data_IF_303777346598
#
_entry.id   IF_303777346598
#
_cell.length_a   1.000
_cell.length_b   1.000
_cell.length_c   1.000
_cell.angle_alpha   90.00
_cell.angle_beta   90.00
_cell.angle_gamma   90.00
#
_symmetry.space_group_name_H-M   'P 1'
#
loop_
_entity.id
_entity.type
_entity.pdbx_description
1 polymer ?
#
# COMPACT_ATOMS: atom_id res chain seq x y z
N UNK A 1 5.70 -24.90 3.85
CA UNK A 1 6.42 -23.80 3.54
C UNK A 1 5.16 -23.47 2.33
N UNK A 2 5.21 -24.03 1.09
CA UNK A 2 4.35 -22.94 -0.07
C UNK A 2 3.09 -23.03 0.66
N UNK A 3 2.43 -24.06 1.07
CA UNK A 3 0.83 -24.58 1.62
C UNK A 3 0.53 -23.15 2.63
N UNK A 4 1.62 -23.15 3.21
CA UNK A 4 1.39 -21.82 4.67
C UNK A 4 1.03 -20.88 3.80
N UNK A 5 1.98 -20.43 2.45
CA UNK A 5 1.87 -19.54 1.92
C UNK A 5 0.86 -19.02 0.90
N UNK A 6 0.08 -20.02 0.89
CA UNK A 6 -0.91 -19.45 -0.43
C UNK A 6 -2.16 -19.40 0.22
N UNK A 7 -2.27 -20.20 1.69
CA UNK A 7 -3.42 -19.68 2.82
C UNK A 7 -3.73 -18.36 2.71
N UNK A 8 -2.41 -17.85 3.10
CA UNK A 8 -2.61 -16.38 3.63
C UNK A 8 -3.07 -15.28 2.75
N UNK A 9 -2.82 -15.97 1.34
CA UNK A 9 -3.39 -14.85 -0.02
C UNK A 9 -5.14 -15.62 -0.48
N UNK A 10 -5.42 -16.63 0.21
CA UNK A 10 -6.84 -17.00 -0.07
C UNK A 10 -7.79 -16.43 0.37
N UNK A 11 -8.69 -15.99 -0.47
CA UNK A 11 -10.29 -15.08 0.27
C UNK A 11 -10.98 -15.79 1.42
N UNK A 12 -11.79 -15.37 2.85
CA UNK A 12 -12.63 -16.01 3.81
C UNK A 12 -13.49 -16.39 3.04
N UNK A 13 -14.04 -17.36 3.17
CA UNK A 13 -15.36 -18.16 2.50
C UNK A 13 -16.56 -17.78 2.69
N UNK A 14 -16.71 -16.84 4.05
CA UNK A 14 -17.65 -15.96 4.29
C UNK A 14 -17.22 -14.58 4.64
N UNK A 15 -18.02 -13.33 3.82
CA UNK A 15 -17.60 -12.47 4.46
C UNK A 15 -18.59 -11.19 4.98
N UNK A 16 -18.29 -11.23 6.53
CA UNK A 16 -18.96 -10.43 7.24
C UNK A 16 -18.67 -9.29 7.88
N UNK A 17 -17.78 -8.47 6.34
CA UNK A 17 -17.41 -7.28 6.12
C UNK A 17 -16.13 -7.25 6.54
N UNK A 18 -15.40 -5.76 6.43
CA UNK A 18 -14.05 -5.38 6.39
C UNK A 18 -13.57 -6.21 8.23
N UNK A 19 -13.31 -7.31 7.99
CA UNK A 19 -13.08 -8.15 9.31
C UNK A 19 -11.61 -7.96 9.41
N UNK A 20 -10.66 -8.09 10.80
CA UNK A 20 -9.19 -7.74 11.07
C UNK A 20 -8.42 -9.08 9.78
N UNK A 21 -8.84 -10.08 9.79
CA UNK A 21 -8.36 -11.10 8.57
C UNK A 21 -8.29 -10.77 7.59
N UNK A 22 -9.68 -10.27 7.03
CA UNK A 22 -9.80 -9.43 5.45
C UNK A 22 -8.38 -8.73 5.73
N UNK A 23 -7.93 -7.34 6.32
CA UNK A 23 -7.16 -6.51 6.49
C UNK A 23 -5.96 -7.33 6.44
N UNK A 24 -6.07 -8.54 7.35
CA UNK A 24 -4.34 -9.41 7.03
C UNK A 24 -4.22 -9.80 5.79
N UNK A 25 -4.90 -10.46 5.07
CA UNK A 25 -5.10 -10.67 3.93
C UNK A 25 -4.80 -9.76 2.69
N UNK A 26 -5.51 -8.71 2.63
CA UNK A 26 -4.82 -7.46 1.53
C UNK A 26 -3.63 -6.46 1.76
N UNK A 27 -3.25 -6.83 3.08
CA UNK A 27 -1.62 -6.22 3.63
C UNK A 27 -0.92 -7.24 3.48
N UNK A 28 -1.32 -8.47 2.81
CA UNK A 28 0.02 -9.73 2.45
C UNK A 28 -0.24 -9.23 0.84
N UNK A 29 -1.62 -8.98 0.64
CA UNK A 29 -1.15 -9.25 -0.92
C UNK A 29 -1.28 -7.68 -1.81
N UNK A 30 -0.98 -6.73 -0.78
CA UNK A 30 -0.49 -5.40 -1.24
C UNK A 30 0.98 -5.54 -1.29
N UNK A 31 2.04 -6.07 -0.17
CA UNK A 31 3.02 -6.03 -0.21
C UNK A 31 3.38 -7.63 -0.72
N UNK A 32 2.71 -8.62 -1.81
CA UNK A 32 3.32 -9.40 -2.96
C UNK A 32 3.26 -8.40 -4.16
N UNK A 33 1.92 -7.32 -4.06
CA UNK A 33 1.68 -6.28 -5.72
C UNK A 33 3.13 -5.67 -5.25
N UNK A 34 3.68 -5.10 -4.57
CA UNK A 34 4.72 -3.92 -4.37
C UNK A 34 6.11 -4.62 -4.43
N UNK A 35 5.93 -5.83 -4.07
CA UNK A 35 7.36 -6.76 -4.47
C UNK A 35 7.18 -6.77 -6.30
N UNK A 36 6.26 -7.56 -6.73
CA UNK A 36 5.83 -7.30 -8.16
C UNK A 36 5.71 -6.30 -9.38
N UNK A 37 5.80 -5.03 -8.53
CA UNK A 37 5.88 -3.43 -9.01
C UNK A 37 7.40 -3.39 -8.81
N UNK A 38 7.93 -3.73 -7.91
CA UNK A 38 9.75 -3.46 -7.64
C UNK A 38 10.50 -3.88 -8.53
N UNK A 39 9.77 -5.38 -9.17
CA UNK A 39 10.61 -6.04 -10.26
C UNK A 39 10.21 -5.10 -11.05
N UNK A 40 8.82 -4.88 -12.06
CA UNK A 40 8.85 -4.12 -12.91
C UNK A 40 9.75 -3.16 -13.00
N UNK A 41 9.45 -1.91 -12.04
CA UNK A 41 10.32 -1.05 -12.00
C UNK A 41 12.11 -0.68 -12.44
N UNK A 42 12.23 -2.01 -12.01
CA UNK A 42 13.86 -2.63 -11.79
C UNK A 42 13.74 -3.18 -13.13
N UNK A 43 13.36 -3.70 -13.89
CA UNK A 43 13.23 -3.65 -15.94
C UNK A 43 13.16 -2.45 -16.07
N UNK A 44 12.22 -1.82 -16.07
CA UNK A 44 11.88 -0.16 -16.55
C UNK A 44 13.09 0.56 -16.49
N UNK A 45 14.01 0.63 -15.34
CA UNK A 45 15.19 0.92 -15.10
C UNK A 45 16.01 1.03 -16.27
N UNK A 46 16.34 -0.51 -16.47
CA UNK A 46 17.28 -1.13 -16.95
C UNK A 46 17.33 -0.55 -18.63
N UNK A 47 16.00 -0.43 -18.54
CA UNK A 47 15.85 -0.41 -20.22
C UNK A 47 16.03 1.59 -20.35
N UNK A 48 15.75 2.18 -19.70
CA UNK A 48 15.95 3.56 -19.94
C UNK A 48 17.35 3.42 -19.01
N UNK A 49 18.24 2.98 -19.09
CA UNK A 49 19.48 3.12 -18.38
C UNK A 49 19.40 4.81 -17.21
N UNK A 50 18.28 4.84 -16.54
CA UNK A 50 18.24 5.69 -15.46
C UNK A 50 19.13 5.59 -14.46
N UNK A 51 19.96 4.16 -14.40
CA UNK A 51 21.02 4.24 -13.44
C UNK A 51 20.26 4.14 -11.81
N UNK A 52 18.91 4.32 -11.41
CA UNK A 52 18.48 4.11 -9.85
C UNK A 52 19.19 2.79 -9.00
N UNK A 53 19.88 3.22 -8.32
CA UNK A 53 20.67 2.96 -7.52
C UNK A 53 19.72 1.22 -7.19
N UNK A 54 20.75 0.17 -7.80
CA UNK A 54 20.50 -0.93 -7.26
C UNK A 54 19.64 -1.27 -5.34
N UNK A 55 20.81 -0.75 -4.57
CA UNK A 55 20.07 -0.94 -3.20
C UNK A 55 18.97 -0.54 -2.82
N UNK A 56 18.22 0.51 -4.03
CA UNK A 56 16.39 0.52 -3.65
C UNK A 56 15.77 -0.43 -3.87
N UNK A 57 16.03 -1.41 -5.05
CA UNK A 57 15.14 -2.15 -4.98
C UNK A 57 15.62 -3.46 -4.20
N UNK A 58 16.52 -3.44 -4.00
CA UNK A 58 17.36 -4.77 -2.56
C UNK A 58 16.35 -4.62 -1.60
N UNK A 59 16.26 -2.93 -1.06
CA UNK A 59 16.15 -2.47 -0.01
C UNK A 59 14.23 -2.68 0.31
N UNK A 60 13.33 -2.81 -0.97
CA UNK A 60 12.11 -2.44 -0.97
C UNK A 60 12.00 -4.20 -1.43
N UNK A 61 12.25 -5.29 -2.07
CA UNK A 61 11.80 -6.22 -2.10
C UNK A 61 12.76 -6.93 -0.81
N UNK A 62 13.61 -6.78 -0.11
CA UNK A 62 14.11 -7.24 1.14
C UNK A 62 12.68 -7.06 2.36
N UNK A 63 12.74 -5.68 2.54
CA UNK A 63 11.41 -4.95 3.49
C UNK A 63 9.93 -5.83 3.08
N UNK A 64 9.68 -6.25 1.97
CA UNK A 64 8.58 -7.26 1.33
C UNK A 64 8.62 -8.66 2.13
N UNK A 65 9.75 -8.83 1.60
CA UNK A 65 10.28 -10.33 2.41
C UNK A 65 9.83 -10.47 3.87
N UNK A 66 10.59 -9.60 4.58
CA UNK A 66 10.64 -9.13 6.15
C UNK A 66 9.39 -9.37 6.74
N UNK A 67 8.43 -8.51 6.00
CA UNK A 67 7.36 -8.14 6.11
C UNK A 67 6.20 -9.28 5.81
N UNK A 68 6.12 -10.36 5.12
CA UNK A 68 5.73 -11.58 4.42
C UNK A 68 6.12 -12.80 5.56
N UNK A 69 7.20 -12.32 6.24
CA UNK A 69 7.82 -13.50 6.97
C UNK A 69 6.94 -13.04 8.26
N UNK A 70 7.18 -11.58 8.54
CA UNK A 70 6.17 -11.78 10.22
C UNK A 70 4.67 -11.77 10.29
N UNK A 71 4.38 -11.53 8.57
CA UNK A 71 2.67 -12.11 8.34
C UNK A 71 2.78 -12.92 8.82
N UNK A 72 3.53 -13.89 8.15
CA UNK A 72 3.36 -15.52 8.07
C UNK A 72 3.37 -15.97 9.13
N UNK A 73 3.76 -15.54 10.33
CA UNK A 73 4.29 -15.70 11.81
C UNK A 73 3.16 -15.30 12.55
N UNK A 74 2.21 -14.97 12.31
CA UNK A 74 0.61 -14.63 12.73
C UNK A 74 0.99 -12.88 13.66
N UNK A 75 1.98 -12.04 13.45
CA UNK A 75 2.07 -11.20 14.47
C UNK A 75 1.45 -9.95 13.18
N UNK A 76 0.40 -9.98 12.84
CA UNK A 76 -0.06 -8.98 11.71
C UNK A 76 0.13 -7.37 12.15
N UNK A 77 -0.40 -7.12 13.43
CA UNK A 77 -0.32 -5.90 13.85
C UNK A 77 1.06 -5.07 13.80
N UNK A 78 2.19 -6.24 14.52
CA UNK A 78 3.17 -5.72 13.95
C UNK A 78 3.69 -5.67 12.53
N UNK A 79 3.58 -6.46 11.67
CA UNK A 79 4.05 -6.50 10.08
C UNK A 79 3.55 -5.23 9.56
N UNK A 80 2.20 -4.29 9.95
CA UNK A 80 1.54 -3.41 9.58
C UNK A 80 2.50 -2.32 9.65
N UNK A 81 2.79 -2.25 11.28
CA UNK A 81 3.41 -0.80 11.63
C UNK A 81 5.00 -1.03 10.73
N UNK A 82 5.45 -1.87 10.86
CA UNK A 82 6.55 -2.56 10.55
C UNK A 82 6.98 -2.10 8.70
N UNK A 83 5.58 -2.14 8.24
CA UNK A 83 5.25 -2.17 6.66
C UNK A 83 5.55 -1.08 6.10
N UNK A 84 4.19 -0.30 7.52
CA UNK A 84 4.35 0.91 6.91
C UNK A 84 5.03 2.10 7.21
N UNK A 85 6.13 2.03 8.47
CA UNK A 85 7.34 2.06 8.49
C UNK A 85 8.13 2.77 7.55
N UNK A 86 8.84 1.21 6.80
CA UNK A 86 9.46 1.27 5.87
C UNK A 86 9.20 1.79 4.75
N UNK A 87 7.81 0.85 3.89
CA UNK A 87 7.28 1.85 3.05
C UNK A 87 7.64 3.51 3.16
N UNK A 88 7.42 3.91 3.94
CA UNK A 88 7.26 5.70 4.08
C UNK A 88 8.59 5.93 4.10
N UNK A 89 9.82 5.47 5.03
CA UNK A 89 10.68 5.86 4.86
C UNK A 89 11.37 5.51 3.11
N UNK A 90 11.48 4.55 2.79
CA UNK A 90 11.81 4.16 1.23
C UNK A 90 11.31 5.41 0.21
N UNK A 91 9.89 5.65 0.33
CA UNK A 91 8.92 6.24 -0.53
C UNK A 91 9.44 7.86 -0.48
N UNK A 92 9.85 8.38 0.95
CA UNK A 92 10.73 9.76 1.27
C UNK A 92 12.26 9.94 0.66
N UNK A 93 12.35 8.69 0.61
CA UNK A 93 14.12 8.98 0.23
C UNK A 93 14.22 8.56 -1.42
N UNK A 94 13.24 8.02 -2.25
CA UNK A 94 13.10 8.33 -3.35
C UNK A 94 12.11 9.58 -3.71
N UNK A 95 11.14 9.61 -3.23
CA UNK A 95 11.00 11.66 -3.22
C UNK A 95 11.56 12.33 -3.18
N UNK A 96 12.55 12.90 -2.40
CA UNK A 96 13.80 13.38 -1.95
C UNK A 96 14.73 13.47 -3.24
N UNK A 97 15.18 12.19 -3.88
CA UNK A 97 16.51 12.11 -4.53
C UNK A 97 15.39 12.05 -5.85
N UNK A 98 14.38 12.65 -6.41
CA UNK A 98 13.85 12.68 -7.55
C UNK A 98 13.60 13.96 -7.67
N UNK A 99 13.12 14.88 -9.00
CA UNK A 99 11.93 15.76 -9.56
C UNK A 99 10.67 15.63 -9.18
N UNK A 100 10.16 16.66 -8.42
CA UNK A 100 8.50 16.55 -8.48
C UNK A 100 7.86 15.90 -9.49
N UNK A 101 8.13 16.48 -11.06
CA UNK A 101 8.21 16.42 -12.39
C UNK A 101 7.94 14.46 -12.53
N UNK A 102 8.73 14.11 -11.97
CA UNK A 102 9.01 12.17 -11.74
C UNK A 102 7.47 11.62 -11.28
N UNK A 103 6.68 12.19 -10.27
CA UNK A 103 5.18 12.14 -9.88
C UNK A 103 5.58 11.21 -8.76
N UNK A 104 6.90 10.51 -8.29
CA UNK A 104 6.66 9.45 -7.17
C UNK A 104 6.11 10.08 -5.51
N UNK A 105 5.90 11.34 -5.93
CA UNK A 105 5.63 12.04 -4.71
C UNK A 105 3.37 11.37 -4.98
N UNK A 106 2.96 11.41 -5.70
CA UNK A 106 1.73 10.56 -5.44
C UNK A 106 1.41 9.45 -4.98
N UNK A 107 3.05 8.24 -4.78
CA UNK A 107 2.62 7.22 -4.16
C UNK A 107 2.74 7.70 -2.35
N UNK A 108 2.64 8.66 -2.03
CA UNK A 108 2.86 8.96 -0.35
C UNK A 108 1.51 9.16 0.09
N UNK A 109 0.46 9.74 -1.42
CA UNK A 109 -1.40 9.88 -1.14
C UNK A 109 -1.75 8.20 -1.01
N UNK A 110 -1.40 7.11 -1.59
CA UNK A 110 -1.52 6.21 -1.73
C UNK A 110 -0.91 5.32 -0.74
N UNK A 111 0.14 5.66 0.33
CA UNK A 111 0.65 5.47 1.56
C UNK A 111 -0.20 5.91 2.62
N UNK A 112 -0.92 6.90 2.93
CA UNK A 112 -1.83 7.27 3.19
C UNK A 112 -2.91 6.59 3.34
N UNK A 113 -3.63 6.17 2.17
CA UNK A 113 -4.92 5.76 1.88
C UNK A 113 -4.76 4.33 2.56
N UNK A 114 -3.13 3.66 2.18
CA UNK A 114 -3.44 1.95 2.70
C UNK A 114 -3.02 2.39 4.54
N UNK A 115 -2.21 3.13 4.95
CA UNK A 115 -2.65 3.26 6.43
C UNK A 115 -3.68 3.32 7.01
N UNK A 116 -4.89 3.73 6.51
CA UNK A 116 -6.17 4.01 6.85
C UNK A 116 -6.97 2.96 6.89
N UNK A 117 -6.70 1.93 5.62
CA UNK A 117 -7.76 0.68 5.47
C UNK A 117 -7.02 -0.18 5.97
N UNK A 118 -5.49 -0.36 6.29
CA UNK A 118 -5.04 -1.63 7.21
C UNK A 118 -5.38 -1.50 8.54
N UNK A 119 -6.07 -0.09 9.11
CA UNK A 119 -5.85 0.02 10.67
C UNK A 119 -7.32 0.16 10.79
N UNK A 120 -8.36 0.75 9.18
CA UNK A 120 -9.74 0.25 9.94
C UNK A 120 -9.82 1.53 10.82
N UNK A 121 -11.22 1.26 11.84
CA UNK A 121 -11.90 2.23 12.33
C UNK A 121 -11.37 1.76 13.96
N UNK A 122 -11.21 0.72 14.28
CA UNK A 122 -11.08 -0.01 15.33
C UNK A 122 -9.24 0.27 15.99
N UNK A 123 -8.47 0.39 15.10
CA UNK A 123 -7.66 0.82 15.12
C UNK A 123 -7.24 2.23 14.62
N UNK A 124 -7.58 3.43 14.49
CA UNK A 124 -7.92 4.63 13.64
C UNK A 124 -6.72 5.68 14.24
N UNK A 125 -6.63 5.60 15.39
CA UNK A 125 -5.48 6.34 16.20
C UNK A 125 -4.34 5.93 15.32
N UNK A 126 -3.86 4.44 15.21
CA UNK A 126 -2.73 4.64 14.00
C UNK A 126 -2.81 4.92 12.72
N UNK A 127 -3.94 4.24 12.14
CA UNK A 127 -4.02 4.62 10.94
C UNK A 127 -3.78 6.51 10.52
N UNK A 128 -4.91 7.66 11.70
CA UNK A 128 -4.31 8.83 11.66
C UNK A 128 -2.79 9.60 11.49
N UNK A 129 -2.26 8.14 12.57
CA UNK A 129 -0.95 8.95 13.30
C UNK A 129 0.07 8.56 12.08
N UNK A 130 0.06 7.61 11.41
CA UNK A 130 0.40 6.71 9.85
C UNK A 130 0.27 8.05 9.05
N UNK A 131 -0.98 8.34 9.03
CA UNK A 131 -1.44 9.35 7.53
C UNK A 131 -0.53 10.64 7.79
N UNK A 132 -0.80 11.02 9.35
CA UNK A 132 0.11 12.37 9.63
C UNK A 132 1.36 12.08 8.98
N UNK A 133 2.31 11.29 9.71
CA UNK A 133 3.51 10.76 9.17
C UNK A 133 3.74 10.64 7.78
N UNK A 134 3.15 9.88 7.14
CA UNK A 134 3.42 9.98 5.59
C UNK A 134 3.36 12.02 5.39
N UNK A 135 2.13 12.33 5.77
CA UNK A 135 2.14 13.63 5.33
C UNK A 135 3.69 14.94 5.49
N UNK A 136 3.94 14.23 6.96
CA UNK A 136 5.30 14.96 7.37
C UNK A 136 6.42 14.55 6.58
N UNK A 137 6.55 13.34 6.06
CA UNK A 137 7.39 13.25 5.52
C UNK A 137 7.80 13.65 3.83
N UNK A 138 6.55 14.19 2.98
CA UNK A 138 6.14 14.76 2.41
C UNK A 138 6.73 15.95 2.32
N UNK A 139 6.35 16.65 3.16
CA UNK A 139 6.63 17.75 3.57
C UNK A 139 7.77 18.19 3.77
N UNK A 140 8.70 16.97 3.90
CA UNK A 140 10.06 17.70 4.62
C UNK A 140 10.95 17.31 3.11
N UNK A 141 10.54 15.66 2.34
CA UNK A 141 11.07 15.68 1.44
C UNK A 141 10.85 16.91 0.03
N UNK A 142 9.73 17.77 0.22
CA UNK A 142 9.11 18.61 -0.66
C UNK A 142 10.29 20.19 -0.32
N UNK A 143 10.39 20.11 1.16
CA UNK A 143 11.33 21.73 1.24
C UNK A 143 12.96 21.43 1.54
N UNK A 144 13.79 20.54 2.03
CA UNK A 144 14.36 19.66 1.99
C UNK A 144 15.29 20.02 1.18
N UNK A 145 15.13 18.40 0.28
CA UNK A 145 15.74 17.81 -0.63
C UNK A 145 16.06 16.89 -0.14
N UNK A 146 16.65 16.29 1.38
CA UNK A 146 17.26 15.82 2.32
C UNK A 146 17.56 14.56 1.85
N UNK A 147 17.82 13.25 1.14
CA UNK A 147 17.84 11.87 0.70
C UNK A 147 19.41 11.20 1.03
N UNK A 148 18.71 10.57 1.87
CA UNK A 148 20.32 9.11 2.20
C UNK A 148 20.35 8.80 0.59
N UNK A 149 20.26 9.04 -0.21
CA UNK A 149 19.89 8.31 -1.92
C UNK A 149 20.65 9.92 -2.38
N UNK A 150 21.78 9.92 -3.67
CA UNK A 150 22.26 11.01 -4.43
C UNK A 150 20.94 11.33 -5.35
N UNK A 151 20.84 12.63 -5.04
CA UNK A 151 19.69 13.11 -6.08
C UNK A 151 20.21 13.10 -7.62
N UNK A 152 18.87 12.56 -8.40
CA UNK A 152 19.12 11.75 -9.96
C UNK A 152 18.90 12.96 -10.65
N UNK A 153 18.96 13.71 -11.78
CA UNK A 153 18.59 14.15 -12.39
C UNK A 153 18.31 13.36 -13.96
N UNK A 154 16.74 13.15 -14.26
CA UNK A 154 16.80 13.06 -15.15
C UNK A 154 16.48 13.49 -16.26
N UNK A 155 16.82 13.07 -17.69
CA UNK A 155 16.62 13.92 -18.84
C UNK A 155 14.67 13.90 -19.36
N UNK A 156 14.39 14.98 -20.43
CA UNK A 156 13.16 15.10 -20.41
C UNK A 156 12.22 13.81 -20.55
N UNK A 157 12.92 12.84 -20.96
CA UNK A 157 12.29 11.59 -21.59
C UNK A 157 12.16 10.80 -20.90
N UNK A 158 13.44 10.86 -19.79
CA UNK A 158 13.14 10.06 -19.13
C UNK A 158 12.22 10.30 -17.46
N UNK A 159 11.95 11.95 -17.46
CA UNK A 159 10.76 12.06 -17.04
C UNK A 159 9.65 12.00 -16.94
N UNK A 160 9.43 11.98 -18.29
CA UNK A 160 7.92 11.52 -19.01
C UNK A 160 8.01 10.46 -18.35
N UNK A 161 9.04 9.24 -18.80
CA UNK A 161 8.30 8.01 -18.61
C UNK A 161 8.06 7.24 -17.38
N UNK A 162 8.76 7.79 -16.49
CA UNK A 162 9.06 8.29 -15.16
C UNK A 162 7.49 8.45 -14.57
N UNK A 163 6.95 9.57 -15.10
CA UNK A 163 5.79 9.85 -14.86
C UNK A 163 4.51 9.36 -15.18
N UNK A 164 4.61 8.89 -16.20
CA UNK A 164 3.44 7.85 -17.04
C UNK A 164 3.44 6.98 -16.29
N UNK A 165 4.68 6.09 -15.72
CA UNK A 165 4.54 4.70 -14.68
C UNK A 165 4.06 5.35 -13.87
N UNK A 166 4.42 6.32 -12.82
CA UNK A 166 3.95 6.52 -11.79
C UNK A 166 2.82 6.71 -11.36
N UNK A 167 2.07 7.41 -12.32
CA UNK A 167 0.47 7.83 -12.69
C UNK A 167 -0.40 6.83 -12.69
N UNK A 168 0.13 5.56 -13.98
CA UNK A 168 -0.68 4.47 -14.09
C UNK A 168 -0.54 3.55 -12.74
N UNK A 169 0.59 3.34 -12.17
CA UNK A 169 0.55 2.41 -11.12
C UNK A 169 -0.19 3.28 -9.88
N UNK A 170 -0.14 4.43 -9.75
CA UNK A 170 -1.25 5.29 -8.89
C UNK A 170 -2.33 4.63 -8.93
N UNK A 171 -2.96 5.43 -10.16
CA UNK A 171 -4.13 4.99 -10.29
C UNK A 171 -4.73 3.30 -10.09
N UNK A 172 -4.01 2.72 -10.67
CA UNK A 172 -4.46 1.23 -10.47
C UNK A 172 -4.27 0.65 -8.57
N UNK A 173 -3.20 1.40 -8.05
CA UNK A 173 -3.42 0.86 -7.00
C UNK A 173 -4.84 1.28 -5.99
N UNK A 174 -4.78 2.66 -6.27
CA UNK A 174 -5.73 3.68 -5.62
C UNK A 174 -7.48 2.85 -6.10
N UNK A 175 -7.30 2.58 -7.36
CA UNK A 175 -8.40 1.83 -7.70
C UNK A 175 -8.86 0.60 -7.41
N UNK A 176 -7.65 -0.19 -6.79
CA UNK A 176 -7.41 -1.90 -6.55
C UNK A 176 -8.20 -1.53 -5.25
N UNK A 177 -7.89 -0.36 -4.18
CA UNK A 177 -7.70 -0.50 -2.59
C UNK A 177 -9.33 0.12 -2.65
N UNK A 178 -9.86 1.20 -3.81
CA UNK A 178 -11.08 1.67 -3.30
C UNK A 178 -12.43 0.49 -3.81
N UNK A 179 -11.80 -0.34 -4.63
CA UNK A 179 -12.91 -1.69 -4.84
C UNK A 179 -12.43 -2.93 -3.59
N UNK A 180 -11.25 -2.66 -2.88
CA UNK A 180 -11.58 -3.78 -1.72
C UNK A 180 -12.16 -2.89 -0.59
N UNK A 181 -12.74 -1.73 -0.68
CA UNK A 181 -13.10 -1.34 0.51
C UNK A 181 -14.61 -1.06 0.27
N UNK A 182 -14.78 -0.89 -1.09
CA UNK A 182 -16.27 -0.76 -1.31
C UNK A 182 -17.12 -2.21 -1.21
N UNK A 183 -16.22 -3.44 -1.78
CA UNK A 183 -16.88 -4.41 -2.00
C UNK A 183 -17.50 -5.21 -0.55
N UNK A 184 -16.73 -5.15 0.54
CA UNK A 184 -17.08 -5.52 2.08
C UNK A 184 -17.87 -4.47 2.29
N UNK A 185 -18.30 -3.52 2.09
CA UNK A 185 -19.05 -2.64 2.75
C UNK A 185 -20.94 -2.71 1.75
N UNK A 186 -20.51 -2.84 0.61
CA UNK A 186 -21.82 -3.28 0.08
C UNK A 186 -22.68 -4.52 0.36
N UNK A 187 -21.77 -5.83 0.63
CA UNK A 187 -21.85 -7.05 1.45
C UNK A 187 -22.85 -6.35 3.03
N UNK A 188 -22.11 -5.93 3.83
CA UNK A 188 -22.50 -5.57 4.96
C UNK A 188 -23.75 -5.32 4.62
N UNK A 189 -24.09 -3.69 3.77
CA UNK A 189 -25.06 -2.61 3.91
C UNK A 189 -26.44 -3.69 3.17
N UNK A 190 -25.91 -4.33 2.25
CA UNK A 190 -27.15 -5.73 2.15
C UNK A 190 -27.44 -6.38 3.33
N UNK A 191 -26.81 -7.17 4.23
CA UNK A 191 -27.09 -7.82 5.04
C UNK A 191 -27.90 -7.27 6.16
N UNK A 192 -27.61 -5.86 6.59
CA UNK A 192 -28.50 -4.78 7.47
C UNK A 192 -29.58 -4.45 6.55
N UNK A 193 -29.93 -4.23 5.21
CA UNK A 193 -31.27 -4.45 5.23
C UNK A 193 -31.86 -5.85 5.03
N UNK A 194 -31.38 -7.13 4.73
CA UNK A 194 -32.07 -8.27 5.08
C UNK A 194 -32.94 -8.38 6.15
N UNK A 195 -32.11 -7.97 7.60
CA UNK A 195 -32.03 -7.77 8.84
C UNK A 195 -33.30 -7.11 8.93
N UNK A 196 -33.27 -6.04 8.85
CA UNK A 196 -34.13 -5.13 9.09
C UNK A 196 -35.67 -5.33 8.25
N UNK A 197 -35.38 -6.18 7.36
CA UNK A 197 -37.40 -6.39 6.87
C UNK A 197 -37.58 -8.04 7.58
N UNK A 198 -36.43 -8.53 8.01
CA UNK A 198 -36.95 -9.82 8.86
C UNK A 198 -37.32 -9.29 10.51
N UNK A 199 -36.69 -8.40 10.87
CA UNK A 199 -37.20 -7.77 12.25
C UNK A 199 -38.78 -6.79 12.47
N UNK A 200 -38.48 -6.42 11.05
CA UNK A 200 -39.94 -5.35 10.62
C UNK A 200 -40.89 -6.76 10.57
N UNK A 201 -41.13 -8.00 10.26
CA UNK A 201 -42.04 -9.09 9.50
C UNK A 201 -42.20 -9.30 10.79
N UNK A 202 -41.13 -9.79 11.95
CA UNK A 202 -41.27 -10.28 13.37
C UNK A 202 -41.77 -9.15 14.38
N UNK A 203 -41.98 -7.97 14.33
CA UNK A 203 -42.12 -7.61 15.14
C UNK A 203 -44.19 -7.06 14.67
N UNK A 204 -44.47 -7.53 13.62
CA UNK A 204 -46.24 -7.25 13.01
C UNK A 204 -46.62 -8.65 13.57
N UNK A 205 -46.27 -9.88 13.55
CA UNK A 205 -46.51 -10.91 14.19
C UNK A 205 -47.05 -10.67 15.86
#
# INVERSE_FOLDING_TARGET
>A
MVKKFLQILKFPDEEKGLSAELRAVLGNRLVVLILALSFVYYVIDRLINSNVTHFLFISISGSCILILVISGSGYFKLAKIIGLFLFNVILYNISASQDFSSGVHLHQITAAFIALILFGYEERAWGLAFTFFTFCLFAIAFFTKASLISYQRFNEYQTNVLFMMNITVFAAINLYLTYMILRPNHNVAQTLMFRNQELKKTNVE
#
